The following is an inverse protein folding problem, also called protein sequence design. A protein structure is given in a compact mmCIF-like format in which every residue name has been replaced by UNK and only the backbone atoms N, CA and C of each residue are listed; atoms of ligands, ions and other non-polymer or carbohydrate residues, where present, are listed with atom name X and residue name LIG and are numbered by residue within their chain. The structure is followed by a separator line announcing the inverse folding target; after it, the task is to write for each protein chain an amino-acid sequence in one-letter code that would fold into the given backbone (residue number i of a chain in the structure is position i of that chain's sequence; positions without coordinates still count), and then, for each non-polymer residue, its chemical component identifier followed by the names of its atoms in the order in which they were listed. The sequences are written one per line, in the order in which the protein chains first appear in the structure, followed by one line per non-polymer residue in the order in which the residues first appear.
data_IF_390295694268
#
_entry.id   IF_390295694268
#
_cell.length_a   1.000
_cell.length_b   1.000
_cell.length_c   1.000
_cell.angle_alpha   90.00
_cell.angle_beta   90.00
_cell.angle_gamma   90.00
#
_symmetry.space_group_name_H-M   'P 1'
#
loop_
_entity.id
_entity.type
_entity.pdbx_description
1 polymer ?
#
# COMPACT_ATOMS: atom_id res chain seq x y z
N UNK A 1 -10.54 31.06 -18.33
CA UNK A 1 -9.85 29.77 -18.46
C UNK A 1 -10.72 29.20 -19.59
N UNK A 2 -10.20 28.76 -20.83
CA UNK A 2 -10.51 28.08 -21.64
C UNK A 2 -11.09 26.84 -21.03
N UNK A 3 -12.08 25.99 -21.45
CA UNK A 3 -12.85 24.79 -20.91
C UNK A 3 -11.95 23.64 -21.85
N UNK A 4 -11.24 22.66 -21.23
CA UNK A 4 -10.71 21.73 -21.68
C UNK A 4 -11.48 20.30 -21.22
N UNK A 5 -12.01 20.18 -22.59
CA UNK A 5 -12.83 18.32 -22.10
C UNK A 5 -11.45 17.37 -22.48
N UNK A 6 -11.60 16.49 -21.59
CA UNK A 6 -11.18 15.16 -21.97
C UNK A 6 -11.90 14.37 -21.64
N UNK A 7 -11.52 12.72 -21.58
CA UNK A 7 -12.57 11.69 -22.13
C UNK A 7 -12.44 10.90 -20.56
N UNK A 8 -10.93 10.88 -19.78
CA UNK A 8 -10.58 10.54 -18.67
C UNK A 8 -9.64 11.92 -17.54
N UNK A 9 -10.20 12.14 -16.82
CA UNK A 9 -9.11 12.97 -15.29
C UNK A 9 -8.59 12.38 -14.61
N UNK A 10 -7.75 12.21 -13.87
CA UNK A 10 -6.97 11.27 -13.14
C UNK A 10 -6.17 12.17 -11.67
N UNK A 11 -7.07 12.45 -10.20
CA UNK A 11 -6.30 13.30 -9.69
C UNK A 11 -5.18 11.97 -9.30
N UNK A 12 -3.90 12.93 -9.20
CA UNK A 12 -2.79 12.03 -8.63
C UNK A 12 -1.94 11.51 -8.85
N UNK A 13 -0.66 11.64 -9.76
CA UNK A 13 0.91 10.85 -10.93
C UNK A 13 1.58 10.31 -9.50
N UNK A 14 1.10 9.35 -8.96
CA UNK A 14 1.40 8.35 -7.53
C UNK A 14 1.56 6.81 -8.59
N UNK A 15 2.11 6.16 -8.53
CA UNK A 15 2.23 4.76 -8.89
C UNK A 15 0.67 4.53 -9.40
N UNK A 16 -0.28 4.65 -8.43
CA UNK A 16 -1.83 4.36 -8.36
C UNK A 16 -2.46 4.82 -10.11
N UNK A 17 -2.49 6.38 -9.81
CA UNK A 17 -3.45 7.17 -10.71
C UNK A 17 -2.53 6.91 -12.08
N UNK A 18 -0.90 6.81 -11.91
CA UNK A 18 -0.09 6.70 -13.25
C UNK A 18 -0.46 5.10 -14.08
N UNK A 19 -0.27 3.75 -12.98
CA UNK A 19 -0.56 2.73 -13.40
C UNK A 19 -1.83 2.37 -14.04
N UNK A 20 -3.10 3.07 -13.56
CA UNK A 20 -4.79 3.67 -14.43
C UNK A 20 -4.68 4.12 -15.52
N UNK A 21 -4.00 5.12 -15.66
CA UNK A 21 -3.51 5.87 -17.28
C UNK A 21 -3.10 4.99 -18.20
N UNK A 22 -1.90 4.33 -18.01
CA UNK A 22 -1.33 3.18 -18.74
C UNK A 22 -1.96 1.90 -18.71
N UNK A 23 -3.08 1.35 -17.90
CA UNK A 23 -4.12 0.62 -18.13
C UNK A 23 -5.13 0.91 -19.06
N UNK A 24 -5.85 2.25 -18.98
CA UNK A 24 -6.76 2.55 -19.89
C UNK A 24 -5.73 2.73 -21.35
N UNK A 25 -4.91 3.29 -21.16
CA UNK A 25 -3.98 3.43 -22.57
C UNK A 25 -3.55 2.35 -23.52
N UNK A 26 -3.52 1.24 -22.50
CA UNK A 26 -3.09 0.13 -23.29
C UNK A 26 -4.49 -0.95 -23.78
N UNK A 27 -5.58 -0.60 -23.00
CA UNK A 27 -7.14 -0.94 -23.08
C UNK A 27 -7.83 -0.20 -24.90
N UNK A 28 -6.99 1.61 -24.72
CA UNK A 28 -7.74 2.39 -26.11
C UNK A 28 -6.61 3.37 -26.08
N UNK A 29 -5.88 3.41 -26.78
CA UNK A 29 -4.87 4.32 -27.02
C UNK A 29 -5.68 5.55 -27.72
N UNK A 30 -6.77 5.24 -27.43
CA UNK A 30 -7.48 6.82 -28.33
C UNK A 30 -7.86 7.72 -27.12
N UNK A 31 -7.84 7.44 -25.89
CA UNK A 31 -8.37 8.10 -24.91
C UNK A 31 -7.19 9.22 -24.47
N UNK A 32 -8.13 10.30 -24.40
CA UNK A 32 -8.08 11.73 -24.03
C UNK A 32 -7.80 11.74 -22.73
N UNK A 33 -6.38 11.34 -21.98
CA UNK A 33 -6.22 11.33 -20.61
C UNK A 33 -5.52 12.11 -19.92
N UNK A 34 -6.03 13.00 -19.38
CA UNK A 34 -5.49 14.31 -18.21
C UNK A 34 -4.98 13.44 -16.72
N UNK A 35 -3.86 13.95 -16.15
CA UNK A 35 -3.29 13.28 -15.04
C UNK A 35 -3.26 14.29 -14.20
N UNK A 36 -3.56 15.27 -13.16
CA UNK A 36 -2.84 16.30 -12.75
C UNK A 36 -2.53 16.07 -11.02
N UNK A 37 -1.45 16.44 -11.28
CA UNK A 37 -0.90 16.25 -9.54
C UNK A 37 -0.78 17.30 -8.89
N UNK A 38 -0.63 17.76 -7.39
CA UNK A 38 -0.53 18.93 -6.80
C UNK A 38 1.06 19.30 -6.62
N UNK A 39 1.56 18.07 -6.52
CA UNK A 39 3.22 18.41 -6.10
C UNK A 39 3.94 18.85 -7.98
N UNK A 40 5.19 19.14 -7.64
CA UNK A 40 5.82 19.64 -8.49
C UNK A 40 7.07 18.48 -9.30
N UNK A 41 6.32 16.97 -8.56
CA UNK A 41 6.86 16.01 -8.84
C UNK A 41 6.11 14.58 -9.48
N UNK A 42 6.34 13.95 -9.76
CA UNK A 42 5.37 12.21 -9.60
C UNK A 42 6.20 11.18 -8.72
N UNK A 43 5.12 10.95 -8.59
CA UNK A 43 5.97 9.12 -7.42
C UNK A 43 5.11 9.26 -5.94
N UNK A 44 4.08 10.39 -6.04
CA UNK A 44 3.51 10.63 -4.80
C UNK A 44 4.21 10.18 -3.27
N UNK A 45 3.65 8.81 -2.68
CA UNK A 45 4.57 8.18 -1.64
C UNK A 45 5.85 7.71 -2.30
N UNK A 46 6.68 7.78 -3.64
CA UNK A 46 7.35 6.59 -3.77
C UNK A 46 8.52 8.28 -3.70
N UNK A 47 10.04 9.10 -3.35
CA UNK A 47 10.55 9.46 -3.53
C UNK A 47 11.84 9.63 -3.09
N UNK A 48 12.56 9.22 -4.79
CA UNK A 48 14.23 8.48 -4.57
C UNK A 48 15.13 10.38 -4.37
N UNK A 49 15.80 10.69 -3.75
CA UNK A 49 16.90 11.69 -3.60
C UNK A 49 18.26 12.05 -3.75
N UNK A 50 18.94 12.32 -4.55
CA UNK A 50 20.83 12.51 -4.64
C UNK A 50 21.26 12.54 -3.05
N UNK A 51 21.85 12.33 -2.83
CA UNK A 51 22.67 12.54 -1.56
C UNK A 51 23.53 12.52 -1.69
N UNK A 52 25.04 12.94 -1.00
CA UNK A 52 26.06 13.29 -0.73
C UNK A 52 26.60 11.29 0.01
N UNK A 53 27.66 10.60 -0.45
CA UNK A 53 27.83 9.44 -0.08
C UNK A 53 29.76 9.11 -0.56
N UNK A 54 29.99 8.03 0.34
CA UNK A 54 31.54 8.08 0.58
C UNK A 54 31.92 7.70 -0.74
N UNK A 55 31.45 7.33 -1.97
CA UNK A 55 31.88 7.53 -3.25
C UNK A 55 31.14 8.20 -3.93
N UNK A 56 30.65 9.33 -3.98
CA UNK A 56 30.14 10.86 -4.67
C UNK A 56 28.53 10.74 -4.11
N UNK A 57 27.48 10.75 -5.21
CA UNK A 57 26.57 11.36 -4.80
C UNK A 57 25.81 9.91 -4.90
N UNK A 58 24.70 9.73 -4.46
CA UNK A 58 23.93 8.25 -4.16
C UNK A 58 22.42 8.59 -3.73
N UNK A 59 21.82 7.37 -4.55
CA UNK A 59 20.56 7.78 -4.64
C UNK A 59 19.97 6.84 -3.60
N UNK A 60 18.92 7.79 -2.83
CA UNK A 60 18.53 7.21 -1.61
C UNK A 60 16.74 7.08 -1.59
N UNK A 61 16.15 6.41 -1.55
CA UNK A 61 14.22 6.55 -1.38
C UNK A 61 14.32 7.03 0.49
N UNK A 62 13.35 8.38 0.01
CA UNK A 62 12.81 9.01 1.34
C UNK A 62 11.42 8.69 1.73
N UNK A 63 11.01 7.66 0.59
CA UNK A 63 9.24 7.53 0.77
C UNK A 63 9.56 5.19 0.53
N UNK A 64 8.55 4.87 0.12
CA UNK A 64 8.27 3.54 0.01
C UNK A 64 9.40 3.00 -1.25
N UNK A 65 10.26 1.77 -0.06
CA UNK A 65 11.22 1.58 -1.01
C UNK A 65 11.93 0.15 -0.77
N UNK A 66 10.80 -0.31 -0.44
CA UNK A 66 11.06 -1.95 -0.65
C UNK A 66 9.69 -2.42 -1.69
N UNK A 67 10.17 -3.82 -2.01
CA UNK A 67 9.24 -4.31 -3.10
C UNK A 67 9.47 -5.97 -2.59
N UNK A 68 8.53 -6.85 -2.54
CA UNK A 68 8.44 -8.58 -2.63
C UNK A 68 7.98 -9.23 -3.80
N UNK A 69 9.13 -10.55 -3.57
CA UNK A 69 8.19 -11.39 -4.71
C UNK A 69 6.68 -11.58 -5.54
N UNK A 70 6.20 -11.29 -4.13
CA UNK A 70 4.92 -12.02 -4.13
C UNK A 70 4.06 -10.67 -4.68
N UNK A 71 4.49 -9.44 -4.46
CA UNK A 71 3.40 -8.31 -5.13
C UNK A 71 3.87 -8.12 -6.57
N UNK A 72 3.07 -9.09 -7.52
CA UNK A 72 3.18 -8.99 -8.50
C UNK A 72 2.98 -7.95 -9.39
N UNK A 73 2.37 -6.80 -9.44
CA UNK A 73 1.99 -5.83 -10.08
C UNK A 73 3.43 -4.92 -9.97
N UNK A 74 3.66 -4.98 -9.22
CA UNK A 74 5.03 -3.86 -8.96
C UNK A 74 6.49 -4.20 -9.28
N UNK A 75 5.91 -5.82 -9.32
CA UNK A 75 7.20 -6.75 -9.92
C UNK A 75 7.34 -6.64 -11.50
N UNK A 76 6.08 -7.12 -12.27
CA UNK A 76 5.84 -6.38 -13.71
C UNK A 76 5.82 -5.22 -14.30
N UNK A 77 6.36 -4.17 -13.57
CA UNK A 77 6.56 -2.83 -13.76
C UNK A 77 8.40 -2.65 -14.03
N UNK A 78 8.37 -3.71 -12.43
CA UNK A 78 10.19 -3.43 -12.41
C UNK A 78 10.95 -4.28 -13.76
N UNK A 79 10.34 -5.25 -14.28
CA UNK A 79 10.68 -6.29 -15.43
C UNK A 79 10.73 -5.58 -16.65
N UNK A 80 8.75 -4.98 -16.96
CA UNK A 80 8.46 -4.29 -17.89
C UNK A 80 9.94 -2.67 -18.20
N UNK A 81 10.06 -2.70 -17.16
CA UNK A 81 11.12 -1.35 -17.58
C UNK A 81 12.81 -1.52 -16.97
N UNK A 82 12.84 -3.12 -17.20
CA UNK A 82 14.46 -3.49 -16.84
C UNK A 82 14.75 -2.90 -15.90
N UNK A 83 14.17 -2.81 -14.74
CA UNK A 83 15.12 -2.06 -13.37
C UNK A 83 15.69 -3.42 -12.54
N UNK A 84 16.79 -3.26 -11.98
CA UNK A 84 17.15 -4.00 -11.02
C UNK A 84 16.66 -3.99 -9.96
N UNK A 85 16.54 -5.52 -9.13
CA UNK A 85 17.14 -5.25 -7.78
C UNK A 85 17.59 -6.18 -7.13
N UNK A 86 17.67 -5.41 -5.80
CA UNK A 86 18.72 -6.67 -4.52
C UNK A 86 18.32 -6.67 -3.45
N UNK A 87 18.06 -7.76 -2.92
CA UNK A 87 18.01 -8.27 -1.70
C UNK A 87 18.49 -7.63 -0.53
N UNK A 88 16.97 -7.54 0.16
CA UNK A 88 17.80 -6.51 1.39
C UNK A 88 18.66 -7.04 2.30
N UNK A 89 19.93 -6.42 2.56
CA UNK A 89 21.07 -7.07 3.46
C UNK A 89 20.40 -7.38 4.69
N UNK A 90 20.51 -8.53 5.20
CA UNK A 90 20.22 -9.00 6.28
C UNK A 90 21.17 -9.79 7.23
N UNK A 91 22.26 -9.71 6.69
CA UNK A 91 23.27 -10.62 7.34
C UNK A 91 23.73 -10.09 8.61
N UNK A 92 24.09 -11.11 9.65
CA UNK A 92 23.85 -10.67 10.80
C UNK A 92 23.28 -11.09 11.76
N UNK A 93 23.38 -10.69 12.99
CA UNK A 93 22.32 -10.56 13.73
C UNK A 93 21.05 -9.23 14.06
N UNK A 94 19.89 -10.06 13.50
CA UNK A 94 18.84 -8.88 13.94
C UNK A 94 18.94 -8.31 15.80
N UNK A 95 18.83 -7.10 16.09
CA UNK A 95 18.61 -6.57 17.67
C UNK A 95 17.30 -6.33 17.92
N UNK A 96 16.86 -7.22 18.60
CA UNK A 96 15.53 -5.67 19.44
C UNK A 96 16.01 -5.20 20.47
N UNK A 97 15.17 -3.61 21.03
CA UNK A 97 15.50 -3.26 21.85
C UNK A 97 14.55 -2.48 22.29
N UNK A 98 13.34 -2.84 23.08
CA UNK A 98 12.10 -2.42 23.74
C UNK A 98 12.15 -2.19 24.81
N UNK A 99 11.44 -1.04 25.42
CA UNK A 99 11.15 -1.03 26.93
C UNK A 99 11.74 0.49 27.40
N UNK A 100 12.85 1.44 26.33
CA UNK A 100 13.73 2.57 26.87
C UNK A 100 15.22 2.46 26.67
N UNK A 101 15.92 3.25 26.93
CA UNK A 101 17.59 3.55 27.28
C UNK A 101 18.03 2.23 27.84
N UNK A 102 17.36 1.88 29.00
CA UNK A 102 17.84 1.00 29.90
C UNK A 102 17.76 -0.97 29.47
N UNK A 103 16.63 -1.13 28.92
CA UNK A 103 16.39 -2.45 28.49
C UNK A 103 16.96 -3.24 27.88
N UNK A 104 16.76 -4.22 27.99
CA UNK A 104 17.48 -5.45 27.78
C UNK A 104 17.74 -5.74 26.35
N UNK A 105 18.57 -5.72 25.50
CA UNK A 105 18.79 -5.77 24.34
C UNK A 105 19.11 -7.09 23.99
N UNK A 106 18.16 -7.62 23.17
CA UNK A 106 17.79 -8.87 22.66
C UNK A 106 18.50 -9.13 20.60
N UNK A 107 19.40 -10.34 20.83
CA UNK A 107 19.73 -10.26 19.62
C UNK A 107 19.76 -12.25 19.20
N UNK A 108 18.68 -11.91 17.93
CA UNK A 108 18.52 -13.04 17.45
C UNK A 108 19.44 -13.55 15.72
N UNK A 109 19.62 -14.66 15.53
CA UNK A 109 20.22 -15.06 13.84
C UNK A 109 19.07 -15.59 12.99
N UNK A 110 18.09 -16.06 13.88
CA UNK A 110 16.69 -16.62 13.32
C UNK A 110 15.67 -14.95 12.82
N UNK A 111 15.27 -15.39 11.71
CA UNK A 111 13.69 -14.28 11.07
C UNK A 111 12.78 -13.86 12.04
N UNK A 112 12.38 -14.86 12.82
CA UNK A 112 11.39 -15.08 14.15
C UNK A 112 11.75 -13.72 14.53
N UNK A 113 10.97 -12.95 15.15
CA UNK A 113 11.08 -11.47 16.07
C UNK A 113 11.29 -12.23 17.31
N UNK A 114 12.27 -12.20 18.52
CA UNK A 114 12.09 -12.96 19.87
C UNK A 114 10.80 -12.66 20.51
N UNK A 115 9.78 -12.99 19.73
CA UNK A 115 8.44 -13.42 20.59
C UNK A 115 8.51 -14.68 21.06
N UNK A 116 7.82 -14.47 22.26
CA UNK A 116 8.13 -16.08 22.69
C UNK A 116 7.15 -17.12 22.05
N UNK A 117 7.17 -18.51 22.13
CA UNK A 117 6.90 -18.97 21.28
C UNK A 117 5.13 -19.33 21.37
N UNK A 118 4.68 -19.01 23.15
CA UNK A 118 3.63 -18.80 23.66
C UNK A 118 3.20 -17.51 22.65
N UNK A 119 3.44 -16.58 22.43
CA UNK A 119 2.80 -15.17 21.79
C UNK A 119 2.77 -15.62 20.51
N UNK A 120 3.46 -16.63 19.94
CA UNK A 120 3.21 -17.03 18.73
C UNK A 120 1.56 -17.95 18.95
N UNK A 121 1.80 -18.92 19.17
CA UNK A 121 0.67 -19.69 19.91
C UNK A 121 -0.80 -18.68 19.72
N UNK A 122 -0.38 -18.04 21.24
CA UNK A 122 -1.73 -16.79 21.13
C UNK A 122 -2.30 -15.94 20.01
N UNK A 123 -1.16 -15.82 19.12
CA UNK A 123 -1.26 -14.91 18.09
C UNK A 123 -2.18 -15.98 16.85
N UNK A 124 -1.48 -17.11 16.86
CA UNK A 124 -1.93 -17.83 15.97
C UNK A 124 -3.19 -18.69 16.30
N UNK A 125 -3.41 -18.18 17.40
CA UNK A 125 -5.56 -19.37 18.31
C UNK A 125 -5.93 -17.74 17.89
N UNK A 126 -5.85 -16.80 17.74
CA UNK A 126 -6.56 -15.37 17.56
C UNK A 126 -6.84 -15.26 16.47
N UNK A 127 -5.68 -15.58 15.43
CA UNK A 127 -5.53 -15.64 14.50
C UNK A 127 -7.05 -16.83 13.91
N UNK A 128 -6.47 -17.85 14.53
CA UNK A 128 -7.27 -19.54 14.41
C UNK A 128 -8.79 -18.77 14.53
N UNK A 129 -9.04 -18.08 15.69
CA UNK A 129 -10.40 -17.91 16.04
C UNK A 129 -11.38 -17.45 15.50
N UNK A 130 -10.31 -15.77 15.21
CA UNK A 130 -10.90 -15.20 14.54
C UNK A 130 -11.03 -15.43 12.81
N UNK A 131 -10.36 -15.93 12.51
CA UNK A 131 -10.70 -16.52 10.65
C UNK A 131 -11.39 -17.96 10.74
N UNK A 132 -11.67 -19.28 11.81
CA UNK A 132 -12.36 -19.75 11.52
C UNK A 132 -13.80 -19.78 11.56
N UNK A 133 -13.83 -18.16 12.88
CA UNK A 133 -15.60 -17.75 12.76
C UNK A 133 -15.70 -17.32 11.46
N UNK A 134 -15.10 -16.39 10.48
CA UNK A 134 -15.22 -15.98 9.49
C UNK A 134 -14.15 -16.38 8.55
N UNK A 135 -14.33 -17.30 7.44
CA UNK A 135 -13.01 -16.94 6.52
C UNK A 135 -13.13 -15.20 5.97
N UNK A 136 -11.81 -14.43 6.50
CA UNK A 136 -11.57 -12.77 6.60
C UNK A 136 -12.47 -12.42 5.09
N UNK A 137 -12.50 -12.74 3.79
CA UNK A 137 -12.75 -12.21 2.84
C UNK A 137 -14.40 -12.37 3.12
N UNK A 138 -15.29 -13.12 3.57
CA UNK A 138 -16.71 -13.03 3.44
C UNK A 138 -16.99 -12.11 4.95
N UNK A 139 -16.27 -12.43 5.95
CA UNK A 139 -16.29 -11.31 7.16
C UNK A 139 -16.56 -9.65 6.36
N UNK A 140 -15.66 -9.45 5.70
CA UNK A 140 -15.22 -8.12 4.86
C UNK A 140 -16.94 -8.30 4.40
N UNK A 141 -16.46 -8.88 2.95
CA UNK A 141 -18.12 -8.44 2.15
C UNK A 141 -19.42 -8.31 3.26
N UNK A 142 -19.34 -9.16 3.83
CA UNK A 142 -20.64 -8.91 5.23
C UNK A 142 -21.20 -7.91 5.53
N UNK A 143 -19.58 -7.43 6.79
CA UNK A 143 -19.87 -6.46 7.70
C UNK A 143 -19.03 -5.57 7.27
N UNK A 144 -18.10 -5.29 6.51
CA UNK A 144 -17.49 -3.92 6.67
C UNK A 144 -18.42 -2.32 6.18
N UNK A 145 -19.40 -2.80 6.04
CA UNK A 145 -20.60 -1.48 5.82
C UNK A 145 -21.67 -1.50 6.90
N UNK A 146 -21.44 -2.42 7.85
CA UNK A 146 -22.71 -2.37 8.55
C UNK A 146 -22.42 -1.46 9.94
N UNK A 147 -22.76 -0.27 10.52
CA UNK A 147 -22.82 0.56 11.33
C UNK A 147 -22.45 -0.25 12.74
N UNK A 148 -23.28 -1.77 13.17
CA UNK A 148 -23.14 -2.03 14.37
C UNK A 148 -23.03 -3.14 15.11
N UNK A 149 -21.40 -3.68 14.48
CA UNK A 149 -20.56 -4.71 14.73
C UNK A 149 -19.02 -4.31 15.09
N UNK A 150 -18.67 -3.01 15.00
CA UNK A 150 -17.75 -2.11 14.92
C UNK A 150 -16.81 -1.97 16.47
N UNK A 151 -17.65 -2.45 17.51
CA UNK A 151 -17.61 -1.56 18.61
C UNK A 151 -16.96 -3.22 19.64
N UNK A 152 -17.13 -4.56 19.16
CA UNK A 152 -16.06 -5.52 19.82
C UNK A 152 -14.84 -5.71 19.33
N UNK A 153 -14.22 -5.08 18.17
CA UNK A 153 -12.83 -5.52 17.97
C UNK A 153 -12.11 -4.09 17.88
N UNK A 154 -12.34 -3.39 18.09
CA UNK A 154 -12.33 -1.48 17.75
C UNK A 154 -10.73 -1.32 18.92
N UNK A 155 -10.47 -2.34 19.81
CA UNK A 155 -9.77 -1.78 20.60
C UNK A 155 -8.23 -3.04 20.51
N UNK A 156 -7.17 -3.07 20.70
CA UNK A 156 -6.12 -4.46 20.84
C UNK A 156 -6.35 -4.81 22.51
N UNK A 157 -7.18 -4.12 23.33
CA UNK A 157 -7.52 -4.68 24.61
C UNK A 157 -7.89 -6.30 24.91
N UNK A 158 -8.65 -6.72 23.97
CA UNK A 158 -8.12 -8.46 24.15
C UNK A 158 -7.76 -9.39 24.48
N UNK A 159 -6.85 -9.02 23.39
CA UNK A 159 -5.35 -10.12 22.89
C UNK A 159 -4.31 -9.90 24.05
N UNK A 160 -3.90 -8.77 24.92
CA UNK A 160 -3.50 -8.92 26.20
C UNK A 160 -4.28 -9.58 27.37
N UNK A 161 -5.36 -9.84 27.20
CA UNK A 161 -6.10 -10.38 28.74
C UNK A 161 -6.17 -11.23 28.98
N UNK A 162 -6.01 -12.39 27.57
CA UNK A 162 -6.04 -13.79 27.56
C UNK A 162 -4.28 -14.17 28.08
N UNK A 163 -3.74 -13.58 27.66
CA UNK A 163 -2.00 -13.51 28.61
C UNK A 163 -1.91 -14.02 29.94
N UNK A 164 -1.37 -15.28 30.11
CA UNK A 164 -1.54 -15.55 31.35
C UNK A 164 -0.18 -15.15 32.77
N UNK A 165 0.47 -14.13 32.44
CA UNK A 165 1.16 -13.01 33.14
C UNK A 165 1.40 -11.82 32.79
N UNK A 166 1.07 -11.10 34.48
CA UNK A 166 1.33 -9.39 34.15
C UNK A 166 2.67 -9.35 33.19
N UNK A 167 3.73 -10.22 32.86
CA UNK A 167 5.01 -9.54 32.50
C UNK A 167 4.54 -9.91 30.86
N UNK A 168 4.11 -10.72 30.74
CA UNK A 168 3.43 -11.20 29.10
C UNK A 168 2.80 -10.52 28.54
N UNK A 169 1.69 -9.30 29.42
CA UNK A 169 1.21 -8.57 29.24
C UNK A 169 2.00 -7.34 28.80
N UNK A 170 3.03 -6.60 29.77
CA UNK A 170 3.29 -5.84 29.10
C UNK A 170 4.39 -5.98 28.08
N UNK A 171 4.95 -6.99 28.10
CA UNK A 171 5.97 -7.15 26.95
C UNK A 171 5.04 -7.59 25.90
N UNK A 172 3.90 -8.09 25.36
CA UNK A 172 2.95 -7.88 23.91
C UNK A 172 2.55 -6.79 23.96
N UNK A 173 2.33 -5.44 24.59
CA UNK A 173 1.72 -4.22 24.97
C UNK A 173 2.55 -3.27 23.98
N UNK A 174 4.42 -3.59 24.45
CA UNK A 174 5.08 -2.97 24.00
C UNK A 174 5.69 -3.48 22.44
N UNK A 175 5.83 -4.59 21.74
CA UNK A 175 5.52 -5.34 20.74
C UNK A 175 4.65 -4.96 20.06
N UNK A 176 3.56 -4.31 20.17
CA UNK A 176 2.20 -4.62 19.47
C UNK A 176 2.18 -2.60 19.31
N UNK A 177 2.57 -1.74 20.19
CA UNK A 177 2.94 -0.74 20.18
C UNK A 177 4.33 -0.27 19.08
N UNK A 178 5.53 -1.08 18.96
CA UNK A 178 6.63 -0.75 18.13
C UNK A 178 5.76 -1.25 16.52
N UNK A 179 5.04 -2.58 16.41
CA UNK A 179 4.51 -2.72 15.05
C UNK A 179 3.74 -1.79 14.90
N UNK A 180 2.51 -1.17 15.95
CA UNK A 180 1.63 -0.35 15.17
C UNK A 180 2.30 0.59 14.42
N UNK A 181 3.30 1.47 15.24
CA UNK A 181 4.34 2.72 14.80
C UNK A 181 5.49 2.82 13.60
N UNK A 182 5.55 1.68 13.34
CA UNK A 182 6.61 1.52 12.30
C UNK A 182 5.34 0.76 11.17
N UNK A 183 4.39 0.27 11.08
CA UNK A 183 3.71 -0.04 10.04
C UNK A 183 2.71 1.03 10.04
N UNK A 184 1.82 1.99 10.45
CA UNK A 184 0.57 2.75 10.48
C UNK A 184 0.77 4.27 11.10
N UNK A 185 2.23 4.12 11.61
CA UNK A 185 2.53 5.40 12.58
C UNK A 185 1.49 6.12 13.41
N UNK A 186 0.98 5.46 13.75
CA UNK A 186 0.19 5.49 14.99
C UNK A 186 0.50 4.52 16.06
N UNK A 187 -0.56 5.08 17.15
CA UNK A 187 -0.53 4.35 18.69
C UNK A 187 -1.31 3.17 18.21
N UNK A 188 -1.40 1.95 19.02
CA UNK A 188 -2.22 1.26 19.03
C UNK A 188 -3.62 1.02 19.14
N UNK A 189 -3.73 1.90 19.74
CA UNK A 189 -5.39 2.54 20.47
C UNK A 189 -6.28 3.48 19.61
N UNK A 190 -4.99 4.01 18.57
CA UNK A 190 -5.83 4.79 17.42
C UNK A 190 -6.76 4.03 16.48
N UNK A 191 -6.29 2.40 16.52
CA UNK A 191 -6.59 1.96 15.31
C UNK A 191 -7.43 0.48 15.69
N UNK A 192 -8.04 0.31 14.97
CA UNK A 192 -9.70 -0.77 14.95
C UNK A 192 -7.93 -1.98 14.98
N UNK A 193 -8.52 -3.13 15.86
CA UNK A 193 -7.76 -4.21 15.87
C UNK A 193 -8.48 -4.87 14.44
N UNK A 194 -9.62 -4.78 14.19
CA UNK A 194 -10.24 -5.65 12.93
C UNK A 194 -8.89 -5.26 11.32
N UNK A 195 -9.07 -3.96 11.33
CA UNK A 195 -8.34 -3.32 10.00
C UNK A 195 -6.86 -3.60 10.48
N UNK A 196 -6.27 -3.85 11.33
CA UNK A 196 -4.98 -4.88 11.72
C UNK A 196 -5.09 -5.87 10.63
N UNK A 197 -5.69 -6.87 11.07
CA UNK A 197 -6.01 -8.01 10.64
C UNK A 197 -6.53 -8.16 9.78
N UNK A 198 -7.36 -7.35 9.20
CA UNK A 198 -7.36 -7.25 7.21
C UNK A 198 -6.35 -6.96 6.41
N UNK A 199 -5.57 -5.58 7.15
CA UNK A 199 -3.91 -4.93 6.38
C UNK A 199 -2.92 -6.35 6.22
N UNK A 200 -3.10 -7.13 7.33
CA UNK A 200 -2.20 -7.81 7.74
C UNK A 200 -2.56 -9.25 6.85
N UNK A 201 -3.92 -9.81 6.53
CA UNK A 201 -4.19 -10.99 5.60
C UNK A 201 -3.87 -10.14 4.18
N UNK A 202 -4.40 -9.23 3.85
CA UNK A 202 -3.75 -8.73 2.46
C UNK A 202 -2.32 -8.58 1.91
N UNK A 203 -1.78 -8.92 2.95
CA UNK A 203 -0.44 -8.80 3.05
C UNK A 203 0.30 -10.28 2.89
N UNK A 204 -0.54 -11.44 3.19
CA UNK A 204 -0.10 -12.63 3.05
C UNK A 204 0.06 -13.16 4.49
N UNK A 205 -0.32 -12.70 5.49
CA UNK A 205 -0.25 -12.63 6.86
C UNK A 205 0.91 -11.82 7.79
N UNK A 206 1.05 -11.78 9.09
CA UNK A 206 1.81 -10.52 9.79
C UNK A 206 3.01 -10.96 9.54
N UNK A 207 3.72 -12.28 9.61
CA UNK A 207 5.08 -12.57 9.06
C UNK A 207 5.66 -11.93 7.92
N UNK A 208 4.61 -12.49 6.87
CA UNK A 208 4.77 -11.47 5.69
C UNK A 208 5.21 -9.96 5.61
N UNK A 209 4.23 -9.51 6.24
CA UNK A 209 4.32 -7.87 6.16
C UNK A 209 5.47 -7.54 7.19
N UNK A 210 5.86 -8.12 7.94
CA UNK A 210 6.88 -7.46 8.75
C UNK A 210 8.94 -7.88 8.29
N UNK A 211 8.45 -9.35 7.67
CA UNK A 211 9.82 -9.36 7.37
C UNK A 211 10.46 -9.45 6.17
N UNK A 212 12.18 -9.45 5.84
CA UNK A 212 12.65 -9.49 4.89
C UNK A 212 12.93 -10.52 4.28
N UNK A 213 12.47 -11.81 4.61
CA UNK A 213 12.51 -13.31 4.07
C UNK A 213 12.39 -13.68 2.48
N UNK A 214 12.21 -14.43 1.34
CA UNK A 214 11.98 -14.88 0.70
C UNK A 214 10.24 -14.37 0.46
N UNK A 215 10.16 -13.94 -0.65
CA UNK A 215 8.10 -14.00 0.05
C UNK A 215 7.42 -12.55 0.57
N UNK A 216 8.59 -11.72 1.63
CA UNK A 216 7.84 -10.90 2.37
C UNK A 216 7.89 -9.73 1.84
N UNK A 217 7.74 -8.59 2.34
CA UNK A 217 7.25 -6.92 2.01
C UNK A 217 8.61 -6.50 1.89
N UNK A 218 9.83 -7.00 2.56
CA UNK A 218 10.88 -6.01 3.00
C UNK A 218 12.02 -7.28 1.97
N UNK A 219 11.77 -7.57 0.94
CA UNK A 219 12.45 -8.66 0.29
C UNK A 219 13.69 -7.87 -0.34
N UNK A 220 12.96 -6.94 -1.39
CA UNK A 220 13.91 -6.54 -2.07
C UNK A 220 13.99 -4.69 -2.36
N UNK A 221 14.89 -4.77 -2.86
CA UNK A 221 15.33 -2.93 -2.89
C UNK A 221 15.17 -3.05 -4.16
N UNK A 222 14.70 -1.42 -5.21
CA UNK A 222 15.46 -1.30 -6.41
C UNK A 222 16.12 -0.47 -6.61
N UNK A 223 17.28 -0.88 -7.66
CA UNK A 223 18.59 0.01 -7.66
C UNK A 223 17.88 0.99 -8.32
N UNK A 224 19.09 2.46 -8.00
CA UNK A 224 18.18 3.53 -8.48
C UNK A 224 17.23 4.19 -7.61
N UNK A 225 16.05 3.82 -6.78
CA UNK A 225 15.25 3.75 -6.01
C UNK A 225 13.72 4.19 -6.67
N UNK A 226 12.94 3.34 -5.75
CA UNK A 226 11.53 3.07 -6.61
C UNK A 226 11.06 4.80 -7.33
N UNK A 227 11.01 5.43 -7.23
CA UNK A 227 10.80 6.99 -7.88
C UNK A 227 10.54 6.42 -9.33
N UNK A 228 11.68 6.06 -9.99
CA UNK A 228 11.79 5.62 -11.33
C UNK A 228 10.68 4.53 -11.75
N UNK A 229 9.97 4.00 -11.05
CA UNK A 229 8.58 3.29 -11.57
C UNK A 229 7.44 4.50 -11.84
N UNK A 230 7.32 5.38 -11.54
CA UNK A 230 6.65 6.46 -11.61
C UNK A 230 7.22 7.65 -12.77
N UNK A 231 8.50 7.91 -12.78
CA UNK A 231 8.95 8.38 -13.55
C UNK A 231 8.75 8.04 -15.08
N UNK A 232 9.36 6.58 -15.40
CA UNK A 232 9.01 5.50 -16.48
C UNK A 232 7.81 5.38 -17.05
N UNK A 233 7.16 5.33 -16.31
CA UNK A 233 5.13 5.42 -16.33
C UNK A 233 5.11 6.87 -16.81
N UNK A 234 4.94 8.14 -16.32
CA UNK A 234 4.97 9.07 -16.79
C UNK A 234 5.24 9.54 -18.61
N UNK A 235 6.80 8.87 -18.69
CA UNK A 235 7.21 9.05 -19.59
C UNK A 235 6.41 8.31 -20.73
N UNK A 236 6.15 7.31 -20.43
CA UNK A 236 5.49 5.97 -21.36
C UNK A 236 3.99 6.87 -21.61
N UNK A 237 3.23 7.29 -20.72
CA UNK A 237 2.14 8.43 -21.07
C UNK A 237 2.58 9.53 -21.59
N UNK A 238 3.49 10.39 -21.78
CA UNK A 238 3.55 11.51 -21.95
C UNK A 238 3.57 12.63 -21.35
N UNK A 239 4.35 13.54 -21.02
CA UNK A 239 4.42 14.76 -20.03
C UNK A 239 3.45 15.49 -20.68
N UNK A 240 2.64 15.92 -21.63
CA UNK A 240 1.43 16.56 -22.40
C UNK A 240 0.40 16.06 -21.59
N UNK A 241 0.24 14.75 -21.13
CA UNK A 241 -0.76 14.36 -20.30
C UNK A 241 -0.43 14.77 -18.88
N UNK A 242 0.34 14.88 -18.32
CA UNK A 242 0.76 15.30 -17.27
C UNK A 242 1.04 16.39 -16.57
N UNK A 243 0.25 16.80 -15.26
CA UNK A 243 -0.12 18.64 -15.11
C UNK A 243 0.44 18.35 -13.35
N UNK A 244 1.75 19.15 -13.51
CA UNK A 244 2.47 18.99 -11.96
C UNK A 244 1.95 20.40 -11.35
N UNK A 245 2.38 20.77 -10.02
CA UNK A 245 1.65 21.73 -9.39
C UNK A 245 0.12 22.34 -9.28
N UNK A 246 -0.87 21.58 -9.80
CA UNK A 246 -2.06 21.52 -9.87
C UNK A 246 -3.18 20.61 -9.12
N UNK A 247 -2.96 21.43 -7.69
CA UNK A 247 -3.66 20.63 -6.65
C UNK A 247 -5.60 20.96 -7.21
N UNK A 248 -6.05 19.60 -7.36
CA UNK A 248 -7.54 19.46 -7.68
C UNK A 248 -8.09 19.82 -6.17
N UNK A 249 -9.22 21.41 -6.08
CA UNK A 249 -9.22 21.81 -4.95
C UNK A 249 -11.00 21.01 -5.04
N UNK A 250 -11.77 20.75 -6.35
CA UNK A 250 -12.93 20.51 -6.73
C UNK A 250 -13.33 19.80 -7.70
N UNK A 251 -14.29 18.93 -7.34
CA UNK A 251 -14.68 17.97 -8.46
C UNK A 251 -16.43 18.08 -8.43
N UNK A 252 -17.22 19.01 -9.53
CA UNK A 252 -18.34 18.95 -9.90
C UNK A 252 -18.90 17.92 -10.96
N UNK A 253 -20.06 17.22 -10.30
CA UNK A 253 -20.50 16.40 -11.19
C UNK A 253 -21.95 16.18 -11.19
N UNK A 254 -21.92 16.16 -12.70
CA UNK A 254 -23.55 16.19 -12.81
C UNK A 254 -24.16 15.01 -13.52
N UNK A 255 -25.24 14.38 -13.13
CA UNK A 255 -25.95 13.66 -13.70
C UNK A 255 -25.93 13.31 -15.21
N UNK A 256 -25.64 12.40 -15.81
CA UNK A 256 -25.77 12.65 -17.24
C UNK A 256 -26.89 12.02 -17.52
N UNK A 257 -27.90 13.12 -17.97
CA UNK A 257 -29.19 13.26 -18.71
C UNK A 257 -28.98 12.50 -19.85
N UNK A 258 -30.08 11.22 -19.66
CA UNK A 258 -29.99 10.27 -20.96
C UNK A 258 -30.31 10.71 -22.59
N UNK A 259 -28.84 10.92 -23.14
CA UNK A 259 -29.27 11.07 -24.56
C UNK A 259 -29.73 9.84 -24.95
N UNK A 260 -31.15 9.86 -25.49
CA UNK A 260 -31.51 9.28 -26.73
C UNK A 260 -30.93 9.51 -27.72
N UNK A 261 -30.42 7.63 -28.08
CA UNK A 261 -30.14 7.97 -29.78
C UNK A 261 -31.11 8.97 -30.61
N UNK A 262 -30.34 9.88 -31.04
CA UNK A 262 -31.65 10.94 -32.14
C UNK A 262 -30.88 9.49 -33.56
N UNK A 263 -31.87 8.08 -33.82
CA UNK A 263 -32.01 8.15 -35.62
C UNK A 263 -32.27 9.14 -35.88
N UNK A 264 -31.78 9.45 -37.05
CA UNK A 264 -32.05 10.48 -37.98
C UNK A 264 -32.97 9.63 -38.85
N UNK A 265 -34.61 10.27 -38.93
CA UNK A 265 -35.76 9.75 -40.05
C UNK A 265 -34.79 9.10 -40.94
N UNK A 266 -34.67 7.60 -41.45
CA UNK A 266 -35.31 7.54 -42.78
C UNK A 266 -36.32 7.77 -42.96
N UNK A 267 -37.23 8.77 -43.84
CA UNK A 267 -38.39 8.53 -44.26
C UNK A 267 -38.45 7.34 -45.41
N UNK A 268 -39.91 6.46 -45.21
CA UNK A 268 -39.77 5.22 -46.13
C UNK A 268 -40.44 5.38 -47.59
N UNK A 269 -40.93 7.12 -47.72
CA UNK A 269 -41.48 7.23 -48.83
C UNK A 269 -41.12 7.55 -50.11
N UNK A 270 -40.10 7.05 -50.24
CA UNK A 270 -39.12 7.98 -51.52
C UNK A 270 -38.62 6.14 -52.36
N UNK A 271 -39.00 5.47 -52.52
CA UNK A 271 -39.05 4.91 -54.05
C UNK A 271 -39.90 3.81 -54.48
N UNK A 272 -40.41 4.78 -55.30
CA UNK A 272 -41.49 4.56 -56.36
C UNK A 272 -40.70 4.52 -57.72
#
# INVERSE_FOLDING_TARGET
MTEETWDVVIVGAGLSGLSAAQTLRKRNGKLRILILEGKDRVGGRTVTQELPAAGGIDRWDMGGQWVGSTQTYVMDLIQEFGLEVYTQYTTGKKVHHVGGPHAKVRTSSTSIPALSPLVLLDLSQLLRQELDSMTLHSYIEKHAWTEGEQHHLSHLTPITKNLTSKQHQGHMKEEMGVCSRVLFGMEPNQMSFLYFLMYAAAAGGVLCLLESTPGSAQEFRVKGGTQQLSERLAQQIGRESVRLGQAVTAIWQEPREHIEPSAGAMDPSQDT
#
